data_IF_678416469604
#
_entry.id   IF_678416469604
#
_cell.length_a   1.000
_cell.length_b   1.000
_cell.length_c   1.000
_cell.angle_alpha   90.00
_cell.angle_beta   90.00
_cell.angle_gamma   90.00
#
_symmetry.space_group_name_H-M   'P 1'
#
loop_
_entity.id
_entity.type
_entity.pdbx_description
1 polymer ?
#
# COMPACT_ATOMS: atom_id res chain seq x y z
N UNK A 1 -18.90 -5.64 47.38
CA UNK A 1 -18.62 -4.39 47.33
C UNK A 1 -17.40 -4.16 46.67
N UNK A 2 -16.29 -4.63 47.12
CA UNK A 2 -14.96 -4.71 46.18
C UNK A 2 -14.38 -4.81 44.96
N UNK A 3 -15.35 -6.03 44.83
CA UNK A 3 -15.28 -7.05 43.56
C UNK A 3 -15.95 -5.66 42.54
N UNK A 4 -17.14 -5.60 42.97
CA UNK A 4 -18.00 -4.66 42.14
C UNK A 4 -17.41 -3.64 41.38
N UNK A 5 -16.54 -2.78 42.09
CA UNK A 5 -15.96 -1.59 41.72
C UNK A 5 -15.03 -1.93 40.61
N UNK A 6 -14.16 -2.62 41.13
CA UNK A 6 -12.93 -3.40 39.99
C UNK A 6 -13.68 -3.89 38.79
N UNK A 7 -14.47 -4.69 38.93
CA UNK A 7 -15.33 -5.03 37.85
C UNK A 7 -15.76 -3.72 36.98
N UNK A 8 -16.61 -2.65 37.65
CA UNK A 8 -16.87 -1.50 36.78
C UNK A 8 -15.81 -0.77 35.99
N UNK A 9 -14.66 -0.58 37.13
CA UNK A 9 -13.50 0.06 35.95
C UNK A 9 -13.16 -0.81 35.27
N UNK A 10 -12.93 -1.92 35.43
CA UNK A 10 -12.39 -2.94 34.07
C UNK A 10 -13.38 -2.91 32.63
N UNK A 11 -14.74 -2.66 33.34
CA UNK A 11 -15.65 -2.50 31.96
C UNK A 11 -15.76 -0.79 31.20
N UNK A 12 -15.47 -0.21 32.65
CA UNK A 12 -14.94 1.37 31.38
C UNK A 12 -13.94 1.42 30.79
N UNK A 13 -12.50 0.75 31.46
CA UNK A 13 -11.39 0.35 30.46
C UNK A 13 -11.90 -0.26 28.88
N UNK A 14 -13.14 -1.11 29.20
CA UNK A 14 -12.97 -2.12 28.13
C UNK A 14 -13.88 -0.67 27.08
N UNK A 15 -14.80 -0.17 27.40
CA UNK A 15 -16.01 0.58 26.42
C UNK A 15 -14.48 1.89 26.26
N UNK A 16 -13.92 2.60 26.84
CA UNK A 16 -13.06 3.54 26.31
C UNK A 16 -11.92 2.65 25.36
N UNK A 17 -11.41 1.63 25.38
CA UNK A 17 -10.41 1.12 24.66
C UNK A 17 -11.36 0.69 23.38
N UNK A 18 -12.53 0.24 23.52
CA UNK A 18 -13.49 -0.33 22.20
C UNK A 18 -14.22 1.20 21.37
N UNK A 19 -13.64 2.62 22.16
CA UNK A 19 -14.48 3.36 21.84
C UNK A 19 -13.13 4.45 20.85
N UNK A 20 -12.12 4.28 21.72
CA UNK A 20 -10.80 4.93 20.68
C UNK A 20 -10.61 4.17 19.24
N UNK A 21 -10.51 2.24 19.27
CA UNK A 21 -10.47 1.75 18.27
C UNK A 21 -11.76 1.90 17.47
N UNK A 22 -13.17 2.23 17.54
CA UNK A 22 -14.13 2.30 16.66
C UNK A 22 -13.78 3.64 15.86
N UNK A 23 -12.69 4.32 17.11
CA UNK A 23 -12.22 6.28 16.79
C UNK A 23 -10.76 5.95 15.64
N UNK A 24 -10.49 4.65 15.35
CA UNK A 24 -9.33 4.54 14.81
C UNK A 24 -9.95 4.76 13.48
N UNK A 25 -9.24 5.50 12.31
CA UNK A 25 -10.09 5.00 10.71
C UNK A 25 -9.02 4.67 9.94
N UNK A 26 -9.10 3.15 10.26
CA UNK A 26 -7.56 2.66 9.15
C UNK A 26 -8.20 2.85 8.20
N UNK A 27 -7.34 3.12 7.30
CA UNK A 27 -7.44 3.41 5.75
C UNK A 27 -7.44 1.70 5.24
N UNK A 28 -8.23 1.99 4.36
CA UNK A 28 -9.01 0.89 3.46
C UNK A 28 -7.83 0.49 2.54
N UNK A 29 -7.61 -0.68 2.21
CA UNK A 29 -6.78 -0.70 0.98
C UNK A 29 -7.69 -2.08 -0.21
N UNK A 30 -7.32 -1.52 -1.35
CA UNK A 30 -8.02 -2.76 -2.14
C UNK A 30 -6.92 -2.84 -3.52
N UNK A 31 -7.20 -4.14 -4.12
CA UNK A 31 -6.40 -5.08 -5.29
C UNK A 31 -7.68 -3.73 -6.43
N UNK A 32 -6.92 -3.93 -7.76
CA UNK A 32 -7.65 -3.15 -8.63
C UNK A 32 -6.53 -3.51 -9.83
N UNK A 33 -7.06 -3.10 -11.50
CA UNK A 33 -6.10 -3.50 -12.50
C UNK A 33 -6.67 -1.61 -13.20
N UNK A 34 -5.25 -1.76 -13.64
CA UNK A 34 -5.09 -0.07 -14.44
C UNK A 34 -5.80 -0.46 -15.65
N UNK A 35 -6.65 0.97 -16.16
CA UNK A 35 -7.06 0.91 -17.40
C UNK A 35 -6.62 2.12 -17.89
N UNK A 36 -5.88 3.31 -17.30
CA UNK A 36 -5.83 4.48 -18.44
C UNK A 36 -4.38 4.80 -17.52
N UNK A 37 -3.87 5.81 -17.90
CA UNK A 37 -2.67 5.51 -17.00
C UNK A 37 -1.94 7.58 -17.83
N UNK A 38 -2.32 8.82 -16.95
CA UNK A 38 -2.48 9.76 -17.20
C UNK A 38 -1.09 10.64 -16.43
N UNK A 39 0.29 10.92 -16.28
CA UNK A 39 0.88 11.38 -15.78
C UNK A 39 0.90 10.94 -14.57
N UNK A 40 0.46 11.75 -13.37
CA UNK A 40 0.57 11.19 -11.85
C UNK A 40 -0.84 10.79 -11.44
N UNK A 41 -2.02 10.14 -12.21
CA UNK A 41 -3.08 10.06 -12.45
C UNK A 41 -3.13 8.77 -12.84
N UNK A 42 -3.82 7.67 -12.61
CA UNK A 42 -4.53 6.44 -13.28
C UNK A 42 -6.23 5.91 -12.85
N UNK A 43 -6.74 5.89 -13.76
CA UNK A 43 -8.51 4.91 -13.95
C UNK A 43 -7.67 4.06 -13.26
N UNK A 44 -7.90 3.04 -12.49
CA UNK A 44 -7.87 1.47 -11.94
C UNK A 44 -9.37 1.04 -11.82
N UNK A 45 -9.53 -0.31 -12.03
CA UNK A 45 -10.95 -0.38 -11.90
C UNK A 45 -10.78 -1.65 -10.18
N UNK A 46 -11.59 -1.14 -9.68
CA UNK A 46 -11.75 -1.71 -8.20
C UNK A 46 -13.21 -2.13 -8.21
N UNK A 47 -13.47 -2.88 -7.46
CA UNK A 47 -14.51 -4.10 -7.76
C UNK A 47 -15.82 -3.77 -8.58
N UNK A 48 -14.91 -3.77 -10.00
CA UNK A 48 -16.27 -3.39 -10.99
C UNK A 48 -16.35 -1.90 -11.20
N UNK A 49 -15.48 -1.10 -10.85
CA UNK A 49 -16.04 0.10 -10.82
C UNK A 49 -14.61 1.06 -11.16
N UNK A 50 -15.26 1.65 -11.88
CA UNK A 50 -13.69 2.74 -12.46
C UNK A 50 -13.35 3.40 -10.98
N UNK A 51 -12.23 3.82 -10.47
CA UNK A 51 -11.84 4.88 -9.49
C UNK A 51 -10.91 5.59 -10.27
N UNK A 52 -10.43 6.96 -10.10
CA UNK A 52 -9.49 7.22 -10.47
C UNK A 52 -8.23 7.62 -9.04
N UNK A 53 -7.08 7.09 -9.28
CA UNK A 53 -5.87 7.05 -8.42
C UNK A 53 -4.91 8.02 -8.50
N UNK A 54 -4.36 8.41 -7.10
CA UNK A 54 -3.25 9.82 -7.64
C UNK A 54 -2.05 8.51 -7.35
N UNK A 55 -1.01 8.94 -8.55
CA UNK A 55 -0.02 7.51 -8.59
C UNK A 55 1.29 8.66 -7.84
N UNK A 56 2.05 8.47 -6.83
CA UNK A 56 3.05 8.55 -5.95
C UNK A 56 4.25 8.44 -7.06
N UNK A 57 5.19 9.40 -7.27
CA UNK A 57 6.18 10.15 -8.51
C UNK A 57 7.18 8.94 -8.32
N UNK A 58 7.93 8.53 -7.35
CA UNK A 58 8.47 6.85 -7.72
C UNK A 58 7.67 5.81 -8.10
N UNK A 59 6.22 5.92 -7.78
CA UNK A 59 5.97 4.66 -9.05
C UNK A 59 5.55 4.87 -10.24
N UNK A 60 5.62 5.97 -10.99
CA UNK A 60 4.66 6.59 -12.18
C UNK A 60 5.43 5.81 -13.14
N UNK A 61 6.82 5.33 -13.20
CA UNK A 61 7.30 5.09 -14.33
C UNK A 61 7.01 3.69 -14.51
N UNK A 62 6.41 2.51 -13.35
CA UNK A 62 6.27 1.08 -13.10
C UNK A 62 4.95 0.85 -13.21
N UNK A 63 4.15 1.62 -13.46
CA UNK A 63 2.86 1.27 -13.88
C UNK A 63 1.99 1.36 -15.33
N UNK A 64 1.67 0.57 -15.45
CA UNK A 64 1.05 0.53 -16.67
C UNK A 64 -0.18 0.38 -16.69
N UNK A 65 -0.75 -0.10 -18.44
CA UNK A 65 -2.51 -0.71 -18.51
C UNK A 65 -2.16 -1.67 -18.08
N UNK A 66 -3.29 -2.59 -17.86
CA UNK A 66 -3.38 -4.14 -17.09
C UNK A 66 -2.19 -4.31 -15.72
N UNK A 67 -1.74 -3.26 -15.68
CA UNK A 67 -1.10 -3.68 -13.84
C UNK A 67 -2.09 -3.81 -13.16
N UNK A 68 -1.70 -5.11 -11.93
CA UNK A 68 -2.76 -4.84 -10.77
C UNK A 68 -1.75 -4.07 -9.69
N UNK A 69 -2.57 -3.63 -9.22
CA UNK A 69 -1.96 -1.90 -8.31
C UNK A 69 -2.71 -2.05 -6.95
N UNK A 70 -1.93 -2.00 -5.62
CA UNK A 70 -2.82 -1.64 -4.58
C UNK A 70 -3.08 -0.40 -4.63
N UNK A 71 -4.29 -0.37 -3.89
CA UNK A 71 -5.10 1.01 -4.06
C UNK A 71 -5.13 0.84 -2.65
N UNK A 72 -5.04 2.60 -2.06
CA UNK A 72 -5.69 2.91 -0.62
C UNK A 72 -6.50 3.78 -0.63
N UNK A 73 -7.55 4.21 0.24
CA UNK A 73 -8.35 5.20 0.42
C UNK A 73 -7.90 5.80 1.40
N UNK A 74 -7.29 7.00 1.57
CA UNK A 74 -6.43 7.90 2.71
C UNK A 74 -7.54 8.69 3.42
N UNK A 75 -8.79 9.10 2.73
CA UNK A 75 -9.50 9.25 3.86
C UNK A 75 -11.21 8.48 3.90
N UNK A 76 -10.87 7.17 3.48
CA UNK A 76 -12.06 6.12 4.51
C UNK A 76 -13.29 6.79 3.22
N UNK A 77 -13.27 7.88 2.26
CA UNK A 77 -14.42 8.21 2.21
C UNK A 77 -14.83 8.35 0.52
N UNK A 78 -13.81 7.28 0.20
CA UNK A 78 -13.84 6.83 -1.33
C UNK A 78 -13.19 7.99 -1.95
N UNK A 79 -12.86 9.16 -1.50
CA UNK A 79 -12.63 10.84 -2.10
C UNK A 79 -11.33 10.87 -3.12
N UNK A 80 -10.57 10.35 -2.37
CA UNK A 80 -8.68 10.31 -2.99
C UNK A 80 -8.13 8.75 -2.23
N UNK A 81 -7.83 8.46 -3.40
CA UNK A 81 -7.17 7.21 -3.71
C UNK A 81 -5.77 7.05 -3.88
N UNK A 82 -5.04 6.60 -3.61
CA UNK A 82 -3.45 6.21 -3.68
C UNK A 82 -2.99 4.84 -4.31
N UNK A 83 -2.28 4.74 -5.29
CA UNK A 83 -1.64 3.82 -6.07
C UNK A 83 -0.10 3.36 -4.52
N UNK A 84 -0.22 2.38 -3.86
CA UNK A 84 0.98 1.97 -2.77
C UNK A 84 1.90 1.20 -2.95
N UNK A 85 1.49 0.56 -4.36
CA UNK A 85 2.06 -0.11 -5.17
C UNK A 85 1.61 -1.40 -6.36
N UNK A 86 2.70 -1.39 -7.35
CA UNK A 86 2.34 -2.49 -8.24
C UNK A 86 2.72 -3.62 -8.46
N UNK A 87 1.92 -4.62 -8.77
CA UNK A 87 2.38 -5.70 -9.02
C UNK A 87 2.26 -6.10 -10.86
N UNK A 88 2.67 -5.94 -11.72
CA UNK A 88 3.22 -6.21 -12.85
C UNK A 88 3.92 -7.30 -13.36
N UNK A 89 3.70 -8.22 -14.25
CA UNK A 89 4.26 -9.02 -14.85
C UNK A 89 5.32 -8.99 -15.55
N UNK A 90 5.53 -7.39 -15.96
CA UNK A 90 6.57 -7.18 -16.64
C UNK A 90 7.53 -6.30 -16.88
N UNK A 91 7.08 -5.22 -15.06
CA UNK A 91 8.18 -5.06 -14.49
C UNK A 91 9.00 -6.06 -13.19
N UNK A 92 9.73 -6.68 -13.87
CA UNK A 92 9.98 -8.28 -12.55
C UNK A 92 10.85 -7.45 -11.89
N UNK A 93 11.55 -6.19 -11.70
CA UNK A 93 12.66 -5.91 -10.56
C UNK A 93 11.81 -4.76 -9.38
N UNK A 94 11.31 -5.31 -9.30
CA UNK A 94 10.27 -4.02 -7.52
C UNK A 94 10.55 -5.26 -6.79
N UNK A 95 11.42 -4.34 -6.46
CA UNK A 95 12.33 -5.16 -5.01
C UNK A 95 11.61 -4.19 -4.05
N UNK A 96 10.52 -5.07 -2.83
CA UNK A 96 10.85 -4.05 -1.68
C UNK A 96 11.93 -4.61 -1.07
N UNK A 97 12.69 -3.75 -0.27
CA UNK A 97 13.79 -3.67 0.81
C UNK A 97 12.50 -4.10 2.14
N UNK A 98 12.78 -5.24 2.62
CA UNK A 98 12.13 -5.56 3.76
C UNK A 98 13.37 -5.21 4.77
N UNK A 99 12.92 -4.49 6.11
CA UNK A 99 13.78 -3.83 7.14
C UNK A 99 13.20 -4.72 8.08
N UNK A 100 13.98 -6.03 9.03
CA UNK A 100 13.47 -7.44 10.08
C UNK A 100 13.56 -6.68 11.06
N UNK A 101 14.37 -5.49 11.39
CA UNK A 101 14.73 -4.79 12.74
C UNK A 101 14.19 -3.50 13.38
N UNK A 102 13.40 -2.94 12.30
CA UNK A 102 12.40 -2.18 12.54
C UNK A 102 10.89 -2.69 11.99
N UNK A 103 10.75 -4.01 11.46
CA UNK A 103 9.63 -4.76 10.77
C UNK A 103 8.92 -3.98 10.17
N UNK A 104 9.11 -3.22 8.87
CA UNK A 104 8.32 -1.96 8.05
C UNK A 104 9.60 -2.73 6.83
N UNK A 105 8.71 -2.29 5.54
CA UNK A 105 9.05 -1.95 4.22
C UNK A 105 9.88 -0.65 4.39
N UNK A 106 11.10 -0.77 4.26
CA UNK A 106 11.64 0.58 4.00
C UNK A 106 12.33 1.23 2.71
N UNK A 107 12.25 0.98 1.72
CA UNK A 107 12.47 1.15 0.04
C UNK A 107 11.13 0.22 -0.66
N UNK A 108 11.38 1.36 -1.70
CA UNK A 108 10.07 0.37 -2.63
C UNK A 108 10.60 1.33 -3.93
N UNK A 109 11.60 0.28 -4.75
CA UNK A 109 12.33 0.69 -6.19
C UNK A 109 12.99 1.93 -6.29
N UNK A 110 14.24 1.46 -6.13
CA UNK A 110 15.38 1.78 -6.97
C UNK A 110 15.94 0.27 -7.83
N UNK A 111 15.74 0.43 -9.54
CA UNK A 111 16.11 0.24 -10.17
C UNK A 111 17.92 -0.35 -10.18
N UNK A 112 18.63 -1.14 -9.36
CA UNK A 112 19.73 -1.23 -9.43
C UNK A 112 20.73 -0.78 -10.23
N UNK A 113 21.34 0.15 -10.35
CA UNK A 113 22.31 0.86 -10.96
C UNK A 113 23.46 0.51 -11.17
N UNK A 114 24.26 0.36 -12.29
CA UNK A 114 26.07 0.46 -11.92
C UNK A 114 26.39 1.67 -12.87
N UNK A 115 26.81 2.19 -11.78
CA UNK A 115 27.62 3.40 -11.69
C UNK A 115 28.56 3.40 -12.99
N UNK A 116 29.82 2.37 -13.13
CA UNK A 116 30.69 2.24 -13.98
C UNK A 116 29.92 1.66 -15.11
N UNK A 117 29.46 1.15 -15.53
CA UNK A 117 28.94 0.81 -16.35
C UNK A 117 27.67 1.35 -17.04
N UNK A 118 27.42 2.32 -16.10
CA UNK A 118 26.24 2.84 -16.77
C UNK A 118 25.04 2.73 -17.44
N UNK A 119 24.53 1.28 -16.48
CA UNK A 119 23.31 0.90 -16.96
C UNK A 119 22.57 -0.17 -16.07
N UNK A 120 21.40 -0.20 -16.19
CA UNK A 120 20.67 -1.14 -15.47
C UNK A 120 20.97 -2.43 -14.72
N UNK A 121 21.13 -3.03 -13.49
CA UNK A 121 21.50 -4.11 -13.43
C UNK A 121 19.92 -5.44 -12.96
N UNK A 122 19.95 -6.40 -13.66
CA UNK A 122 18.56 -7.06 -13.70
C UNK A 122 19.12 -7.70 -12.95
N UNK A 123 18.63 -8.36 -11.84
CA UNK A 123 18.92 -9.89 -10.99
C UNK A 123 17.76 -10.83 -11.70
N UNK A 124 18.14 -11.61 -11.48
CA UNK A 124 17.77 -12.98 -12.47
C UNK A 124 17.92 -13.81 -11.12
N UNK A 125 17.07 -13.95 -10.19
CA UNK A 125 16.35 -15.03 -9.07
C UNK A 125 16.35 -16.04 -9.33
N UNK A 126 17.53 -16.98 -9.66
CA UNK A 126 17.01 -18.36 -9.81
C UNK A 126 16.65 -19.30 -8.51
N UNK A 127 15.41 -19.85 -8.42
CA UNK A 127 15.04 -20.34 -7.37
C UNK A 127 15.21 -21.71 -7.33
N UNK A 128 16.07 -22.47 -6.58
CA UNK A 128 16.32 -23.87 -6.34
C UNK A 128 14.79 -24.46 -6.29
#
# INVERSE_FOLDING_TARGET
MIKDIQQSLLETVQILAGERLKNVNFTKSYTGIVRDVKGLRCIVEVLGSDSECIIPYNLVSFIDVDDIVIVQDIGNNNAQKIVQGVISSLHKDMFHIYDPIEDRIVSSIEQLWDEELQKPINVILEIE
#
